data_IF_896860375443
#
_entry.id   IF_896860375443
#
_cell.length_a   1.000
_cell.length_b   1.000
_cell.length_c   1.000
_cell.angle_alpha   90.00
_cell.angle_beta   90.00
_cell.angle_gamma   90.00
#
_symmetry.space_group_name_H-M   'P 1'
#
loop_
_entity.id
_entity.type
_entity.pdbx_description
1 polymer ?
#
# COMPACT_ATOMS: atom_id res chain seq x y z
N UNK A 1 0.28 -29.03 -21.25
CA UNK A 1 1.55 -28.65 -21.64
C UNK A 1 1.99 -27.98 -20.78
N UNK A 2 3.61 -28.53 -20.66
CA UNK A 2 4.54 -28.15 -19.83
C UNK A 2 4.89 -27.02 -20.66
N UNK A 3 4.62 -25.63 -19.34
CA UNK A 3 5.14 -24.10 -19.37
C UNK A 3 6.47 -24.65 -18.51
N UNK A 4 7.58 -24.78 -19.36
CA UNK A 4 9.00 -24.59 -18.67
C UNK A 4 9.26 -23.61 -18.59
N UNK A 5 9.26 -23.14 -17.27
CA UNK A 5 9.68 -21.66 -16.56
C UNK A 5 11.10 -21.54 -17.65
N UNK A 6 11.46 -20.46 -18.73
CA UNK A 6 12.38 -20.16 -19.05
C UNK A 6 13.41 -19.45 -17.80
N UNK A 7 14.23 -19.57 -17.18
CA UNK A 7 15.11 -18.76 -16.35
C UNK A 7 15.42 -17.74 -16.74
N UNK A 8 14.81 -16.48 -16.84
CA UNK A 8 14.88 -15.29 -17.32
C UNK A 8 15.99 -14.48 -16.05
N UNK A 9 17.34 -14.33 -16.47
CA UNK A 9 18.48 -13.74 -15.56
C UNK A 9 17.59 -12.47 -14.88
N UNK A 10 18.42 -12.24 -13.97
CA UNK A 10 17.70 -11.25 -12.80
C UNK A 10 18.31 -9.93 -13.39
N UNK A 11 18.80 -9.68 -14.42
CA UNK A 11 19.38 -8.61 -14.93
C UNK A 11 18.45 -7.88 -16.06
N UNK A 12 18.18 -9.12 -16.94
CA UNK A 12 17.06 -8.93 -17.89
C UNK A 12 15.26 -8.93 -16.98
N UNK A 13 15.08 -9.23 -16.18
CA UNK A 13 14.12 -9.38 -15.01
C UNK A 13 13.92 -7.89 -14.56
N UNK A 14 15.48 -6.96 -14.42
CA UNK A 14 15.34 -5.57 -13.62
C UNK A 14 15.45 -4.38 -15.21
N UNK A 15 15.70 -4.84 -15.89
CA UNK A 15 15.82 -3.87 -17.01
C UNK A 15 14.16 -3.72 -18.13
N UNK A 16 13.68 -5.31 -18.04
CA UNK A 16 11.84 -5.15 -18.34
C UNK A 16 11.57 -4.28 -17.09
N UNK A 17 11.51 -4.54 -16.40
CA UNK A 17 10.52 -3.83 -14.65
C UNK A 17 10.69 -2.52 -15.01
N UNK A 18 11.72 -1.82 -14.98
CA UNK A 18 12.24 -0.72 -15.43
C UNK A 18 11.61 0.36 -16.44
N UNK A 19 11.55 -0.91 -17.65
CA UNK A 19 11.08 -0.18 -18.98
C UNK A 19 9.65 -0.15 -18.92
N UNK A 20 9.11 -1.01 -18.60
CA UNK A 20 7.71 -1.43 -18.68
C UNK A 20 6.89 -1.15 -17.39
N UNK A 21 7.53 -0.09 -16.64
CA UNK A 21 7.08 0.53 -15.26
C UNK A 21 5.88 1.59 -15.90
N UNK A 22 4.83 1.23 -14.97
CA UNK A 22 3.76 1.85 -14.96
C UNK A 22 2.74 2.31 -13.82
N UNK A 23 1.75 3.73 -14.22
CA UNK A 23 1.36 3.97 -13.53
C UNK A 23 -0.31 4.34 -13.62
N UNK A 24 -1.52 4.44 -13.02
CA UNK A 24 -2.49 4.93 -13.08
C UNK A 24 -2.75 6.10 -12.59
N UNK A 25 -3.47 7.28 -13.28
CA UNK A 25 -3.66 8.57 -13.35
C UNK A 25 -4.90 8.69 -12.40
N UNK A 26 -5.28 9.30 -11.53
CA UNK A 26 -6.32 9.70 -10.71
C UNK A 26 -7.70 9.53 -11.07
N UNK A 27 -7.66 9.85 -12.30
CA UNK A 27 -9.06 10.09 -13.16
C UNK A 27 -9.20 8.80 -13.58
N UNK A 28 -8.58 8.14 -13.68
CA UNK A 28 -8.64 6.66 -14.11
C UNK A 28 -8.87 5.63 -13.00
N UNK A 29 -8.35 6.05 -11.93
CA UNK A 29 -8.59 5.70 -10.78
C UNK A 29 -10.05 5.74 -9.98
N UNK A 30 -10.46 6.68 -9.95
CA UNK A 30 -11.28 7.38 -9.43
C UNK A 30 -13.27 6.25 -10.04
N UNK A 31 -12.84 6.31 -11.32
CA UNK A 31 -13.76 5.31 -11.70
C UNK A 31 -13.40 4.13 -11.97
N UNK A 32 -12.73 3.38 -11.05
CA UNK A 32 -12.26 1.71 -11.09
C UNK A 32 -12.82 1.20 -10.16
N UNK A 33 -13.55 0.10 -10.56
CA UNK A 33 -14.20 -0.55 -9.38
C UNK A 33 -13.54 -1.62 -8.35
N UNK A 34 -13.07 -1.20 -7.33
CA UNK A 34 -12.91 -1.70 -6.61
C UNK A 34 -13.51 -3.01 -5.84
N UNK A 35 -14.67 -4.24 -6.10
CA UNK A 35 -15.42 -4.75 -6.02
C UNK A 35 -15.21 -6.29 -7.09
N UNK A 36 -14.57 -5.50 -8.24
CA UNK A 36 -13.94 -6.73 -9.34
C UNK A 36 -13.08 -7.02 -8.81
N UNK A 37 -13.06 -8.48 -8.37
CA UNK A 37 -11.85 -8.99 -8.44
C UNK A 37 -10.88 -10.44 -9.40
N UNK A 38 -12.03 -9.88 -10.61
CA UNK A 38 -11.77 -10.26 -12.16
C UNK A 38 -10.35 -9.83 -12.12
N UNK A 39 -9.42 -10.64 -13.06
CA UNK A 39 -8.19 -9.76 -13.88
C UNK A 39 -8.68 -10.16 -15.21
N UNK A 40 -9.91 -8.99 -15.32
CA UNK A 40 -10.15 -9.08 -16.51
C UNK A 40 -9.01 -8.23 -17.70
N UNK A 41 -9.40 -8.74 -18.91
CA UNK A 41 -8.73 -8.36 -19.84
C UNK A 41 -7.99 -7.06 -20.09
N UNK A 42 -9.01 -6.05 -19.73
CA UNK A 42 -9.10 -4.42 -20.14
C UNK A 42 -8.27 -4.02 -18.87
N UNK A 43 -7.71 -4.47 -17.50
CA UNK A 43 -7.35 -4.04 -16.52
C UNK A 43 -6.73 -3.09 -16.94
N UNK A 44 -5.62 -3.61 -17.10
CA UNK A 44 -3.77 -2.98 -17.54
C UNK A 44 -4.08 -1.69 -18.55
N UNK A 45 -5.07 -1.88 -19.26
CA UNK A 45 -5.40 -0.56 -19.76
C UNK A 45 -5.59 0.57 -19.37
N UNK A 46 -6.32 0.54 -18.01
CA UNK A 46 -6.32 1.71 -17.23
C UNK A 46 -5.42 2.52 -16.96
N UNK A 47 -3.50 1.76 -17.17
CA UNK A 47 -2.35 1.84 -16.48
C UNK A 47 -1.82 2.93 -17.63
N UNK A 48 -0.61 3.47 -17.55
CA UNK A 48 0.15 4.29 -18.83
C UNK A 48 1.44 3.92 -18.46
N UNK A 49 2.30 3.49 -19.48
CA UNK A 49 3.76 3.43 -19.52
C UNK A 49 4.15 5.02 -18.33
N UNK A 50 5.05 4.67 -17.30
CA UNK A 50 5.88 5.57 -16.86
C UNK A 50 6.60 7.11 -17.86
N UNK A 51 6.59 7.66 -18.10
CA UNK A 51 6.86 8.80 -18.58
C UNK A 51 8.18 9.29 -18.32
N UNK A 52 9.41 9.14 -19.28
CA UNK A 52 10.69 9.76 -19.03
C UNK A 52 10.86 11.01 -17.65
N UNK A 53 11.67 10.71 -16.43
CA UNK A 53 11.79 11.43 -15.73
C UNK A 53 10.62 12.05 -14.33
N UNK A 54 9.43 11.15 -14.79
CA UNK A 54 8.09 11.11 -13.95
C UNK A 54 8.54 9.91 -12.98
N UNK A 55 7.86 10.64 -11.13
CA UNK A 55 8.15 9.77 -10.92
C UNK A 55 6.88 9.57 -10.15
N UNK A 56 6.55 8.14 -9.68
CA UNK A 56 5.13 7.56 -9.55
C UNK A 56 4.42 8.01 -8.16
N UNK A 57 3.53 8.76 -7.57
CA UNK A 57 3.24 9.53 -6.53
C UNK A 57 2.95 8.65 -5.23
N UNK A 58 2.31 7.38 -5.46
CA UNK A 58 1.84 6.60 -4.40
C UNK A 58 2.37 5.30 -5.10
N UNK A 59 2.99 3.93 -4.42
CA UNK A 59 2.78 2.59 -4.02
C UNK A 59 1.33 2.59 -3.24
N UNK A 60 0.38 2.26 -3.82
CA UNK A 60 -0.67 1.42 -3.10
C UNK A 60 -0.95 0.28 -2.78
N UNK A 61 -0.42 0.14 -1.27
CA UNK A 61 -0.73 -1.42 -0.37
C UNK A 61 -2.08 -1.20 -0.02
N UNK A 62 -2.96 -1.86 0.01
CA UNK A 62 -4.23 -2.66 0.45
C UNK A 62 -4.79 -3.51 0.61
N UNK A 63 -5.90 -4.09 1.47
CA UNK A 63 -6.09 -5.31 1.37
C UNK A 63 -7.68 -5.40 0.02
N UNK A 64 -7.47 -6.06 -0.59
CA UNK A 64 -8.98 -6.80 -1.87
C UNK A 64 -9.74 -7.22 -1.10
N UNK A 65 -9.76 -7.01 0.43
CA UNK A 65 -11.50 -7.95 0.69
C UNK A 65 -11.73 -6.94 1.88
N UNK A 66 -11.08 -5.54 1.99
CA UNK A 66 -11.79 -4.65 2.35
C UNK A 66 -12.71 -3.90 1.71
N UNK A 67 -13.44 -3.15 2.46
CA UNK A 67 -14.79 -2.71 1.93
C UNK A 67 -14.75 -1.76 0.66
N UNK A 68 -14.99 -2.35 -0.49
CA UNK A 68 -14.80 -1.15 -1.82
C UNK A 68 -15.16 0.42 -1.60
N UNK A 69 -15.90 0.41 -1.22
CA UNK A 69 -16.99 1.79 -1.35
C UNK A 69 -16.06 2.32 -0.18
N UNK A 70 -15.99 2.29 1.21
CA UNK A 70 -15.03 2.63 2.00
C UNK A 70 -13.58 2.92 1.82
N UNK A 71 -12.98 2.27 0.88
CA UNK A 71 -11.73 2.52 0.36
C UNK A 71 -11.95 3.30 -0.78
N UNK A 72 -12.56 3.54 -1.84
CA UNK A 72 -12.82 4.59 -2.41
C UNK A 72 -13.15 5.83 -2.10
N UNK A 73 -13.57 6.36 -0.99
CA UNK A 73 -13.88 7.11 -0.13
C UNK A 73 -12.55 8.33 0.74
N UNK A 74 -11.96 6.67 1.13
CA UNK A 74 -10.43 7.29 1.73
C UNK A 74 -9.82 7.77 0.65
N UNK A 75 -9.73 6.85 -0.63
CA UNK A 75 -8.82 7.77 -1.65
C UNK A 75 -9.02 8.96 -1.90
N UNK A 76 -10.67 9.25 -1.99
CA UNK A 76 -10.90 10.87 -3.22
C UNK A 76 -10.46 12.00 -1.87
N UNK A 77 -9.91 11.45 -0.32
CA UNK A 77 -9.56 12.42 0.57
C UNK A 77 -8.26 12.51 0.10
N UNK A 78 -7.82 11.43 0.45
CA UNK A 78 -5.82 11.45 -0.17
C UNK A 78 -5.77 12.06 -1.41
N UNK A 79 -6.95 11.96 -2.32
CA UNK A 79 -6.28 12.56 -3.66
C UNK A 79 -6.68 14.43 -3.75
N UNK A 80 -7.68 14.63 -3.28
CA UNK A 80 -8.18 15.92 -3.00
C UNK A 80 -6.55 16.78 -1.75
N UNK A 81 -6.45 16.18 -0.61
CA UNK A 81 -5.20 16.69 0.06
C UNK A 81 -3.96 16.73 -0.92
N UNK A 82 -3.55 15.94 -1.89
CA UNK A 82 -2.65 16.07 -2.47
C UNK A 82 -2.69 17.29 -3.71
N UNK A 83 -4.23 17.36 -4.13
CA UNK A 83 -4.00 18.57 -5.14
C UNK A 83 -3.61 19.61 -4.49
N UNK A 84 -4.40 19.39 -3.60
CA UNK A 84 -4.62 21.37 -2.54
C UNK A 84 -3.09 21.09 -2.17
N UNK A 85 -2.39 20.47 -2.19
CA UNK A 85 -0.66 20.45 -2.21
C UNK A 85 -0.01 20.48 -3.05
N UNK A 86 -0.02 19.72 -4.03
CA UNK A 86 0.83 20.14 -5.30
C UNK A 86 0.19 20.63 -6.72
N UNK A 87 -1.27 20.95 -6.73
CA UNK A 87 -1.85 21.42 -7.59
C UNK A 87 -1.78 20.82 -8.99
N UNK A 88 -1.83 19.44 -9.00
CA UNK A 88 -2.38 18.26 -9.32
C UNK A 88 -2.45 17.46 -8.91
N UNK A 89 -3.61 16.53 -9.83
CA UNK A 89 -3.79 15.10 -9.41
C UNK A 89 -3.08 14.03 -9.00
N UNK A 90 -2.50 13.07 -8.06
CA UNK A 90 -1.63 11.94 -7.87
C UNK A 90 -1.50 10.92 -9.48
N UNK A 91 -0.50 10.41 -8.95
CA UNK A 91 -0.54 9.19 -9.87
C UNK A 91 0.04 7.68 -8.88
N UNK A 92 -0.90 6.70 -9.09
CA UNK A 92 -0.57 5.43 -8.65
C UNK A 92 0.22 4.12 -8.90
N UNK A 93 0.66 3.38 -8.39
CA UNK A 93 0.66 1.77 -8.60
C UNK A 93 0.28 1.22 -8.06
N UNK A 94 -0.48 0.04 -8.51
CA UNK A 94 -1.35 -0.50 -8.03
C UNK A 94 -0.99 -1.84 -8.55
N UNK A 95 -0.85 -3.02 -8.09
CA UNK A 95 -0.59 -4.05 -8.43
C UNK A 95 -1.93 -4.92 -9.31
N UNK A 96 -3.13 -5.02 -9.76
CA UNK A 96 -4.31 -5.22 -10.50
C UNK A 96 -3.87 -4.55 -11.76
N UNK A 97 -3.43 -3.43 -11.89
CA UNK A 97 -3.57 -2.73 -13.03
C UNK A 97 -2.41 -1.81 -13.65
N UNK A 98 -0.85 -2.43 -12.85
CA UNK A 98 0.26 -1.83 -13.23
C UNK A 98 0.98 -3.01 -13.78
N UNK A 99 0.73 -4.30 -13.21
CA UNK A 99 1.66 -5.69 -13.85
C UNK A 99 0.57 -6.30 -14.41
N UNK A 100 1.21 -6.86 -15.38
CA UNK A 100 1.05 -7.50 -16.69
C UNK A 100 -0.15 -8.70 -15.91
N UNK A 101 -1.16 -9.13 -15.89
CA UNK A 101 -2.01 -10.23 -15.47
C UNK A 101 -1.55 -11.58 -16.09
N UNK A 102 -1.21 -11.22 -16.99
CA UNK A 102 -0.68 -12.67 -18.22
C UNK A 102 0.78 -13.21 -17.75
N UNK A 103 1.31 -12.57 -17.00
CA UNK A 103 2.49 -12.55 -16.74
C UNK A 103 3.16 -12.40 -14.85
N UNK A 104 2.28 -12.83 -14.30
CA UNK A 104 2.34 -12.00 -12.91
C UNK A 104 3.22 -12.30 -11.88
N UNK A 105 3.77 -13.65 -12.17
CA UNK A 105 4.92 -14.07 -11.39
C UNK A 105 6.59 -13.45 -11.93
N UNK A 106 6.93 -13.14 -12.86
CA UNK A 106 7.75 -12.08 -13.15
C UNK A 106 7.69 -10.37 -12.35
N UNK A 107 6.29 -10.07 -12.40
CA UNK A 107 6.29 -8.46 -12.04
C UNK A 107 6.26 -8.72 -10.33
N UNK A 108 5.78 -10.10 -9.71
CA UNK A 108 6.07 -9.83 -8.24
C UNK A 108 7.72 -10.08 -8.05
N UNK A 109 8.38 -10.65 -8.61
CA UNK A 109 10.04 -10.97 -8.58
C UNK A 109 10.44 -9.45 -8.24
N UNK A 110 10.40 -8.09 -9.07
CA UNK A 110 10.22 -6.98 -9.11
C UNK A 110 9.88 -5.93 -8.17
N UNK A 111 9.13 -6.71 -7.27
CA UNK A 111 8.36 -5.46 -6.31
C UNK A 111 9.16 -4.77 -5.64
N UNK A 112 10.48 -4.92 -5.44
CA UNK A 112 11.20 -4.05 -4.68
C UNK A 112 11.91 -2.50 -6.11
N UNK A 113 11.32 -2.94 -6.99
CA UNK A 113 12.02 -1.58 -8.14
C UNK A 113 10.56 -0.81 -8.29
N UNK A 114 9.11 -1.16 -8.61
CA UNK A 114 7.89 -0.82 -8.10
C UNK A 114 7.89 -0.18 -7.07
N UNK A 115 8.31 -0.73 -6.09
CA UNK A 115 8.11 0.72 -4.01
C UNK A 115 8.77 1.27 -4.74
N UNK A 116 10.26 1.17 -4.76
CA UNK A 116 11.08 2.32 -5.08
C UNK A 116 11.10 3.10 -5.95
N UNK A 117 10.59 3.30 -6.88
CA UNK A 117 10.13 3.85 -7.70
C UNK A 117 8.99 4.90 -7.84
N UNK A 118 8.18 4.72 -6.66
CA UNK A 118 6.89 5.81 -5.63
C UNK A 118 7.88 6.36 -4.89
N UNK A 119 7.20 7.29 -5.10
CA UNK A 119 7.88 8.68 -3.44
C UNK A 119 7.35 8.33 -2.31
N UNK A 120 6.49 8.03 -2.24
CA UNK A 120 5.01 7.22 -0.90
C UNK A 120 4.45 6.22 -0.90
N UNK A 121 4.19 5.31 0.36
CA UNK A 121 3.60 4.26 0.15
C UNK A 121 2.14 4.47 1.33
N UNK A 122 1.70 4.37 -0.06
CA UNK A 122 -0.19 4.74 0.53
C UNK A 122 -0.60 3.53 1.24
N UNK A 123 -0.92 3.26 2.62
CA UNK A 123 -1.30 2.03 2.94
C UNK A 123 -2.64 2.29 3.68
N UNK A 124 -3.89 1.81 2.42
CA UNK A 124 -5.13 1.69 3.14
C UNK A 124 -5.33 0.58 4.16
N UNK A 125 -5.56 1.06 5.48
CA UNK A 125 -5.69 0.02 6.45
C UNK A 125 -6.93 -0.33 7.06
N UNK A 126 -7.49 -1.32 6.29
CA UNK A 126 -8.53 -1.48 6.80
C UNK A 126 -8.96 -2.90 7.91
N UNK A 127 -10.43 -3.27 8.45
CA UNK A 127 -10.24 -4.45 9.11
C UNK A 127 -9.04 -5.84 8.51
N UNK A 128 -9.08 -6.02 7.17
CA UNK A 128 -8.42 -7.38 6.63
C UNK A 128 -7.06 -7.09 6.16
N UNK A 129 -6.21 -5.90 6.65
CA UNK A 129 -5.10 -5.66 6.32
C UNK A 129 -4.16 -6.18 6.67
N UNK A 130 -4.08 -6.33 7.96
CA UNK A 130 -3.41 -7.19 9.05
C UNK A 130 -3.19 -8.71 8.83
N UNK A 131 -4.34 -9.03 7.89
CA UNK A 131 -4.28 -10.64 7.77
C UNK A 131 -4.28 -10.90 6.07
N UNK A 132 -3.90 -10.10 5.57
CA UNK A 132 -2.89 -10.49 4.48
C UNK A 132 -1.61 -10.18 4.19
N UNK A 133 -0.54 -10.93 4.44
CA UNK A 133 0.90 -11.21 4.25
C UNK A 133 1.26 -10.99 2.59
N UNK A 134 0.79 -10.46 1.47
CA UNK A 134 1.15 -9.61 0.61
C UNK A 134 1.00 -8.44 0.82
N UNK A 135 0.16 -7.29 1.71
CA UNK A 135 -0.02 -5.95 1.84
C UNK A 135 1.47 -5.68 2.99
N UNK A 136 1.51 -6.86 4.01
CA UNK A 136 2.85 -6.80 5.01
C UNK A 136 4.11 -7.04 4.39
N UNK A 137 4.22 -7.86 3.62
CA UNK A 137 5.44 -8.02 2.51
C UNK A 137 5.81 -6.78 1.66
N UNK A 138 4.69 -5.92 0.95
CA UNK A 138 4.65 -4.79 0.35
C UNK A 138 5.49 -3.66 1.06
N UNK A 139 4.87 -3.20 2.19
CA UNK A 139 5.11 -2.63 3.54
C UNK A 139 7.20 -3.01 3.76
N UNK A 140 7.23 -3.89 4.01
CA UNK A 140 8.45 -4.88 4.65
C UNK A 140 9.84 -4.68 3.46
N UNK A 141 9.06 -4.29 1.95
CA UNK A 141 9.87 -4.26 1.38
C UNK A 141 10.46 -3.04 1.25
N UNK A 142 9.83 -1.96 1.25
CA UNK A 142 9.83 -0.46 1.68
C UNK A 142 10.99 -0.57 2.56
N UNK A 143 10.97 -0.91 3.41
CA UNK A 143 12.13 -1.03 4.92
C UNK A 143 13.13 -1.47 4.82
N UNK A 144 13.12 -2.87 4.04
CA UNK A 144 14.34 -3.42 3.11
C UNK A 144 15.31 -3.07 2.72
N UNK A 145 14.74 -2.36 1.98
CA UNK A 145 15.51 -1.48 0.45
C UNK A 145 15.74 0.00 0.50
N UNK A 146 14.90 0.87 1.63
CA UNK A 146 15.48 2.06 2.70
C UNK A 146 15.95 2.05 4.12
N UNK A 147 17.08 2.98 4.26
CA UNK A 147 17.03 3.18 6.04
C UNK A 147 15.64 3.61 6.87
N UNK A 148 15.58 3.27 7.78
CA UNK A 148 14.64 3.27 8.97
C UNK A 148 13.43 4.24 8.89
N UNK A 149 14.53 5.74 9.31
CA UNK A 149 14.48 7.21 8.61
C UNK A 149 13.62 7.29 7.05
N UNK A 150 13.87 6.72 6.27
CA UNK A 150 13.52 7.03 5.14
C UNK A 150 12.49 6.52 5.14
N UNK A 151 12.31 5.07 5.33
CA UNK A 151 11.01 4.32 5.33
C UNK A 151 9.98 5.12 6.17
N UNK A 152 10.10 5.19 7.19
CA UNK A 152 9.27 5.72 8.00
C UNK A 152 8.57 7.12 7.55
N UNK A 153 9.77 8.02 6.97
CA UNK A 153 9.09 9.36 6.21
C UNK A 153 8.18 9.30 4.87
N UNK A 154 8.07 7.87 4.26
CA UNK A 154 7.60 7.55 3.16
C UNK A 154 6.34 6.96 3.26
N UNK A 155 6.18 6.47 4.19
CA UNK A 155 4.67 5.84 4.77
C UNK A 155 3.35 6.85 5.39
N UNK A 156 2.18 6.55 3.98
CA UNK A 156 1.09 7.16 4.46
C UNK A 156 -0.07 5.98 4.75
N UNK A 157 -0.15 6.20 6.25
CA UNK A 157 -1.54 5.24 6.60
C UNK A 157 -2.93 5.95 6.65
N UNK A 158 -3.65 5.51 5.42
CA UNK A 158 -5.15 5.95 5.70
C UNK A 158 -5.90 4.91 5.96
N UNK A 159 -6.86 4.85 7.38
CA UNK A 159 -7.30 4.00 7.93
C UNK A 159 -8.61 4.39 7.23
N UNK A 160 -9.26 2.90 7.12
CA UNK A 160 -10.29 2.52 6.13
C UNK A 160 -11.91 2.45 7.42
N UNK A 161 -12.17 3.84 7.82
CA UNK A 161 -13.31 3.94 8.62
C UNK A 161 -15.05 3.95 7.18
N UNK A 162 -15.98 3.05 8.48
CA UNK A 162 -16.94 3.56 7.99
C UNK A 162 -17.74 4.58 7.92
N UNK A 163 -18.81 5.23 7.46
CA UNK A 163 -19.53 6.72 7.71
C UNK A 163 -19.49 6.88 9.10
N UNK A 164 -20.10 5.97 9.89
CA UNK A 164 -20.76 6.46 11.41
C UNK A 164 -19.25 6.65 12.26
N UNK A 165 -17.98 5.44 11.85
CA UNK A 165 -17.01 5.68 12.11
C UNK A 165 -16.40 7.47 11.84
N UNK A 166 -16.37 7.61 10.96
CA UNK A 166 -16.09 9.22 10.41
C UNK A 166 -16.53 10.11 10.90
N UNK A 167 -17.98 10.19 11.31
CA UNK A 167 -18.76 10.97 11.98
C UNK A 167 -18.36 10.89 13.73
N UNK A 168 -18.44 10.19 14.17
CA UNK A 168 -17.54 9.75 15.24
C UNK A 168 -16.27 10.54 15.67
N UNK A 169 -15.18 9.95 14.79
CA UNK A 169 -14.15 10.56 14.64
C UNK A 169 -14.15 11.92 14.54
N UNK A 170 -14.78 12.55 13.77
CA UNK A 170 -14.86 14.06 13.40
C UNK A 170 -15.37 15.04 14.84
N UNK A 171 -16.61 13.90 15.50
CA UNK A 171 -17.19 15.04 16.66
C UNK A 171 -15.81 14.87 17.78
N UNK A 172 -15.50 13.82 18.02
CA UNK A 172 -14.34 13.41 19.07
C UNK A 172 -13.20 14.48 18.61
N UNK A 173 -12.98 14.61 17.66
CA UNK A 173 -11.68 15.64 16.94
C UNK A 173 -12.37 17.23 17.28
N UNK A 174 -13.32 17.73 16.56
CA UNK A 174 -13.86 18.97 17.04
C UNK A 174 -13.99 18.98 18.47
N UNK A 175 -14.61 18.12 19.31
CA UNK A 175 -14.25 18.60 20.95
C UNK A 175 -13.15 18.54 21.22
N UNK A 176 -12.25 17.35 21.04
CA UNK A 176 -10.70 17.80 22.02
C UNK A 176 -10.13 19.06 21.29
N UNK A 177 -10.08 19.43 20.17
CA UNK A 177 -10.04 20.97 19.73
C UNK A 177 -10.58 22.03 20.12
N UNK A 178 -11.72 22.01 20.90
CA UNK A 178 -12.19 22.91 21.82
C UNK A 178 -11.54 22.97 23.13
N UNK A 179 -11.05 21.45 23.62
CA UNK A 179 -10.58 21.27 25.36
C UNK A 179 -9.26 21.93 24.90
N UNK A 180 -8.40 21.50 23.30
CA UNK A 180 -6.88 21.94 23.42
C UNK A 180 -6.70 22.91 22.65
N UNK A 181 -7.07 24.29 22.76
CA UNK A 181 -6.63 25.02 20.98
C UNK A 181 -5.55 25.19 20.90
N UNK A 182 -4.46 25.11 21.65
CA UNK A 182 -3.23 25.76 21.51
C UNK A 182 -2.20 24.32 20.56
N UNK A 183 -2.60 23.16 21.23
CA UNK A 183 -2.32 22.36 20.59
C UNK A 183 -2.72 21.75 19.04
N UNK A 184 -1.42 22.10 18.41
CA UNK A 184 -1.27 22.26 16.81
C UNK A 184 -1.04 20.70 16.22
N UNK A 185 -2.62 20.38 15.94
CA UNK A 185 -2.59 18.89 15.76
C UNK A 185 -2.06 18.35 14.28
N UNK A 186 -1.49 17.62 14.50
CA UNK A 186 -0.35 16.79 13.12
C UNK A 186 -1.40 15.73 13.07
N UNK A 187 -1.73 15.59 11.42
CA UNK A 187 -2.48 14.57 10.68
C UNK A 187 -3.23 13.79 12.43
N UNK A 188 -4.70 13.63 11.81
CA UNK A 188 -5.44 12.37 12.29
C UNK A 188 -5.27 11.16 13.32
N UNK A 189 -4.39 11.36 14.10
CA UNK A 189 -4.59 10.29 14.96
C UNK A 189 -4.58 10.79 16.34
N UNK A 190 -5.77 10.78 17.28
CA UNK A 190 -5.77 10.72 19.02
C UNK A 190 -4.83 9.36 19.14
N UNK A 191 -4.51 9.57 19.84
CA UNK A 191 -3.18 8.47 20.42
C UNK A 191 -3.58 7.65 21.05
N UNK A 192 -3.90 6.21 20.83
CA UNK A 192 -4.64 4.63 21.33
C UNK A 192 -5.58 5.01 21.05
N UNK A 193 -6.43 5.33 19.85
CA UNK A 193 -8.00 5.24 20.02
C UNK A 193 -8.72 4.63 18.69
N UNK A 194 -7.81 4.34 17.57
CA UNK A 194 -7.74 3.51 16.32
C UNK A 194 -7.55 1.89 16.41
N UNK A 195 -8.91 0.66 16.58
CA UNK A 195 -8.57 -0.41 16.64
C UNK A 195 -7.78 -0.98 15.31
N UNK A 196 -7.59 -0.67 14.84
CA UNK A 196 -7.23 -0.71 13.06
C UNK A 196 -5.61 -0.27 13.21
N UNK A 197 -5.20 0.77 13.92
CA UNK A 197 -3.64 1.22 14.18
C UNK A 197 -2.98 0.22 14.85
N UNK A 198 -4.25 -0.24 16.43
CA UNK A 198 -3.48 -1.38 17.45
C UNK A 198 -3.54 -2.82 16.32
N UNK A 199 -4.19 -2.98 15.19
CA UNK A 199 -4.06 -4.18 14.85
C UNK A 199 -2.59 -4.44 14.38
N UNK A 200 -1.96 -3.17 13.59
CA UNK A 200 -1.43 -2.94 12.90
C UNK A 200 0.41 -2.69 14.07
N UNK A 201 0.03 -2.35 15.19
CA UNK A 201 1.21 -1.71 16.23
C UNK A 201 1.42 -3.55 16.83
N UNK A 202 0.35 -4.53 16.54
CA UNK A 202 0.36 -5.96 17.17
C UNK A 202 0.55 -6.53 16.11
N UNK A 203 0.52 -6.90 14.96
CA UNK A 203 1.62 -7.50 14.24
C UNK A 203 1.98 -8.54 13.99
N UNK A 204 1.24 -9.51 14.21
CA UNK A 204 2.14 -11.14 13.74
C UNK A 204 2.31 -11.57 12.60
N UNK A 205 3.25 -12.24 11.94
CA UNK A 205 3.62 -12.97 10.93
C UNK A 205 2.60 -14.36 10.50
N UNK A 206 2.63 -14.64 11.94
CA UNK A 206 1.43 -16.26 11.84
C UNK A 206 0.42 -15.73 11.70
N UNK A 207 -0.76 -14.66 11.63
CA UNK A 207 -1.92 -14.37 11.71
C UNK A 207 -2.12 -13.86 10.38
N UNK A 208 -0.94 -13.84 9.27
CA UNK A 208 -1.59 -12.90 8.01
C UNK A 208 -0.87 -14.27 6.97
N UNK A 209 -1.97 -14.18 5.94
CA UNK A 209 -1.77 -15.45 4.69
C UNK A 209 -1.65 -14.56 3.19
N UNK A 210 -1.62 -15.87 2.41
CA UNK A 210 -1.78 -15.04 0.99
C UNK A 210 -3.11 -16.09 0.33
N UNK A 211 -3.58 -15.78 -0.72
CA UNK A 211 -4.45 -16.36 -1.47
C UNK A 211 -4.10 -17.94 -1.87
N UNK A 212 -2.93 -17.63 -2.56
CA UNK A 212 -2.42 -19.01 -2.67
C UNK A 212 -1.64 -19.38 -2.04
N UNK A 213 -1.09 -20.58 -1.20
CA UNK A 213 -0.65 -21.62 -0.28
C UNK A 213 0.96 -21.46 -1.10
N UNK A 214 0.68 -21.68 -2.14
CA UNK A 214 2.37 -21.45 -2.93
C UNK A 214 2.83 -20.67 -2.64
N UNK A 215 2.38 -19.14 -3.15
CA UNK A 215 3.23 -18.41 -2.84
C UNK A 215 3.27 -17.82 -1.41
N UNK A 216 1.96 -18.11 -0.43
CA UNK A 216 2.27 -18.17 1.18
C UNK A 216 4.10 -18.86 1.28
N UNK A 217 3.86 -19.69 1.05
CA UNK A 217 5.23 -21.14 1.22
C UNK A 217 6.51 -20.05 0.82
N UNK A 218 6.61 -19.85 -0.35
CA UNK A 218 7.56 -18.88 -0.68
C UNK A 218 7.92 -17.61 -0.30
N UNK A 219 6.73 -16.76 0.12
CA UNK A 219 7.22 -15.31 1.12
C UNK A 219 7.67 -15.78 2.56
N UNK A 220 6.97 -17.09 3.12
CA UNK A 220 7.24 -17.85 4.56
C UNK A 220 8.90 -18.08 4.55
N UNK A 221 9.37 -18.63 3.30
CA UNK A 221 10.67 -19.14 3.12
C UNK A 221 11.85 -18.03 3.15
N UNK A 222 11.39 -16.79 2.41
CA UNK A 222 11.91 -15.83 2.21
C UNK A 222 12.30 -14.81 4.07
N UNK A 223 11.45 -14.65 4.35
CA UNK A 223 10.62 -14.06 6.19
C UNK A 223 11.59 -14.61 6.78
N UNK A 224 11.60 -16.37 6.88
CA UNK A 224 12.49 -17.08 7.87
C UNK A 224 14.11 -16.88 7.64
N UNK A 225 14.27 -16.69 6.79
CA UNK A 225 15.56 -16.29 5.92
C UNK A 225 16.41 -15.05 6.38
N UNK A 226 15.03 -14.04 6.22
CA UNK A 226 15.48 -12.67 7.27
C UNK A 226 15.29 -12.32 8.27
N UNK A 227 14.74 -13.20 8.73
CA UNK A 227 14.31 -13.27 10.44
C UNK A 227 13.05 -13.16 10.53
N UNK A 228 11.94 -13.43 11.40
CA UNK A 228 10.44 -12.62 11.27
C UNK A 228 9.98 -12.06 12.40
N UNK A 229 10.86 -12.27 13.12
CA UNK A 229 10.98 -10.59 14.43
C UNK A 229 11.67 -9.54 13.55
N UNK A 230 12.73 -9.33 12.52
CA UNK A 230 13.16 -8.05 11.52
C UNK A 230 11.46 -7.46 10.69
N UNK A 231 11.21 -9.08 10.16
CA UNK A 231 9.89 -8.25 9.46
C UNK A 231 8.49 -7.63 10.42
N UNK A 232 8.57 -7.90 11.57
CA UNK A 232 7.02 -7.94 12.41
C UNK A 232 7.77 -6.51 12.84
N UNK A 233 9.49 -6.44 13.27
CA UNK A 233 9.38 -5.10 13.35
C UNK A 233 9.16 -4.20 12.98
N UNK A 234 9.59 -4.29 11.39
CA UNK A 234 9.13 -2.99 10.27
C UNK A 234 7.80 -2.57 10.41
N UNK A 235 7.06 -3.62 10.19
CA UNK A 235 5.66 -3.24 10.20
C UNK A 235 4.92 -2.40 11.41
N UNK A 236 5.47 -2.70 12.25
CA UNK A 236 4.67 -1.89 13.42
C UNK A 236 5.50 -0.63 13.94
N UNK A 237 6.73 -0.64 13.27
CA UNK A 237 7.49 0.39 13.49
C UNK A 237 6.29 1.42 12.03
N UNK A 238 6.46 1.27 11.29
CA UNK A 238 5.65 2.12 10.33
C UNK A 238 4.62 2.25 11.35
N UNK A 239 3.61 1.52 11.70
CA UNK A 239 2.33 2.22 12.62
C UNK A 239 2.87 3.03 13.56
N UNK A 240 4.00 2.93 14.28
CA UNK A 240 4.44 4.07 15.26
C UNK A 240 5.23 4.97 14.94
N UNK A 241 5.69 5.61 13.48
CA UNK A 241 5.92 6.02 13.02
C UNK A 241 4.53 7.45 12.94
N UNK A 242 3.73 6.68 12.08
CA UNK A 242 2.44 8.03 11.83
C UNK A 242 1.50 7.91 13.17
N UNK A 243 1.44 7.24 14.28
CA UNK A 243 1.29 8.10 15.44
C UNK A 243 1.88 9.22 16.16
N UNK A 244 3.41 8.85 15.86
CA UNK A 244 4.44 10.42 16.36
C UNK A 244 5.06 11.23 15.47
N UNK A 245 3.96 11.47 14.36
CA UNK A 245 4.31 12.32 13.40
C UNK A 245 3.46 13.29 13.37
#
# INVERSE_FOLDING_TARGET
VSLGSQHVPASELLDNAVVNLRCIDWLKMETMDFADHSADVNSYALSRPLKHHEQIDFFMSHSWHDDPEIKKAALVEVAREFYESHHRWPTFWLDKVCIDQDNIGDGLKVLPVYVMACKEMLVLCGPTYTKRLWCAWELFTLFSFSSFKQAVSRVHITVLLTQKEREKKQKMMTAYAREHPDEVFRRGTIPGSDPLMDSLMKFRVSDAHCYDPNEEAKLRSVIAAVGESRFEQSIRAAAKAVLSS
#
